data_IF_625039015288
#
_entry.id   IF_625039015288
#
_cell.length_a   1.000
_cell.length_b   1.000
_cell.length_c   1.000
_cell.angle_alpha   90.00
_cell.angle_beta   90.00
_cell.angle_gamma   90.00
#
_symmetry.space_group_name_H-M   'P 1'
#
loop_
_entity.id
_entity.type
_entity.pdbx_description
1 polymer ?
#
# COMPACT_ATOMS: atom_id res chain seq x y z
N UNK A 1 18.43 -15.91 -28.01
CA UNK A 1 17.99 -15.33 -26.75
C UNK A 1 17.13 -15.28 -25.59
N UNK A 2 17.08 -15.39 -24.77
CA UNK A 2 15.61 -15.51 -24.20
C UNK A 2 15.41 -13.49 -23.76
N UNK A 3 14.26 -13.15 -24.34
CA UNK A 3 13.76 -12.04 -22.90
C UNK A 3 12.42 -12.25 -22.56
N UNK A 4 12.25 -11.70 -21.82
CA UNK A 4 11.69 -11.38 -20.88
C UNK A 4 11.21 -10.19 -20.42
N UNK A 5 9.72 -10.10 -20.28
CA UNK A 5 8.63 -8.32 -20.23
C UNK A 5 8.75 -8.17 -18.43
N UNK A 6 9.63 -7.06 -17.71
CA UNK A 6 9.61 -7.16 -16.72
C UNK A 6 8.19 -5.88 -16.44
N UNK A 7 8.60 -4.87 -17.25
CA UNK A 7 7.66 -3.93 -17.47
C UNK A 7 7.16 -3.38 -15.57
N UNK A 8 8.10 -3.09 -15.13
CA UNK A 8 7.89 -2.67 -13.45
C UNK A 8 8.89 -1.66 -12.85
N UNK A 9 8.80 -1.28 -12.20
CA UNK A 9 9.94 -0.35 -11.39
C UNK A 9 10.69 -1.56 -10.17
N UNK A 10 11.89 -1.33 -10.29
CA UNK A 10 12.75 -1.92 -9.60
C UNK A 10 13.62 -1.21 -8.90
N UNK A 11 14.02 -2.06 -7.67
CA UNK A 11 15.04 -1.12 -6.76
C UNK A 11 16.38 -0.79 -7.63
N UNK A 12 16.64 0.13 -6.92
CA UNK A 12 18.10 1.30 -7.49
C UNK A 12 18.99 -0.14 -7.93
N UNK A 13 19.39 -0.92 -7.60
CA UNK A 13 20.84 -1.42 -7.80
C UNK A 13 19.96 -2.77 -8.82
N UNK A 14 18.96 -3.41 -8.87
CA UNK A 14 18.55 -4.18 -10.15
C UNK A 14 19.57 -4.06 -11.64
N UNK A 15 18.70 -3.19 -12.10
CA UNK A 15 19.37 -2.58 -13.82
C UNK A 15 21.41 -2.64 -13.10
N UNK A 16 21.79 -2.69 -12.79
CA UNK A 16 23.50 -2.85 -12.55
C UNK A 16 23.45 -4.28 -12.54
N UNK A 17 22.88 -5.08 -11.58
CA UNK A 17 23.20 -6.40 -11.34
C UNK A 17 22.88 -7.51 -12.63
N UNK A 18 22.17 -6.81 -13.28
CA UNK A 18 21.64 -7.33 -14.59
C UNK A 18 22.69 -7.01 -15.59
N UNK A 19 23.37 -5.68 -15.47
CA UNK A 19 24.40 -5.52 -16.73
C UNK A 19 25.76 -6.32 -15.90
N UNK A 20 26.00 -6.17 -14.64
CA UNK A 20 26.99 -6.95 -14.17
C UNK A 20 26.87 -8.33 -14.67
N UNK A 21 25.66 -8.86 -15.02
CA UNK A 21 25.26 -10.77 -15.44
C UNK A 21 25.69 -10.73 -16.76
N UNK A 22 25.95 -9.64 -17.12
CA UNK A 22 25.95 -9.90 -18.73
C UNK A 22 24.49 -9.66 -19.56
N UNK A 23 23.67 -9.20 -19.07
CA UNK A 23 22.39 -9.11 -19.71
C UNK A 23 22.27 -7.59 -20.34
N UNK A 24 21.09 -8.10 -21.29
CA UNK A 24 20.67 -6.40 -21.95
C UNK A 24 19.73 -6.09 -21.43
N UNK A 25 19.34 -4.49 -21.37
CA UNK A 25 18.17 -4.00 -20.49
C UNK A 25 17.79 -3.01 -21.81
N UNK A 26 16.29 -2.45 -21.42
CA UNK A 26 15.85 -1.46 -22.38
C UNK A 26 15.18 -1.12 -20.42
N UNK A 27 15.88 0.08 -20.11
CA UNK A 27 15.27 1.07 -19.34
C UNK A 27 14.91 2.18 -19.51
N UNK A 28 13.75 2.93 -19.16
CA UNK A 28 14.12 4.39 -18.84
C UNK A 28 13.63 4.75 -17.08
N UNK A 29 13.90 6.10 -17.17
CA UNK A 29 13.79 7.04 -15.92
C UNK A 29 12.23 7.47 -15.68
N UNK A 30 11.62 7.30 -15.03
CA UNK A 30 10.28 7.79 -14.26
C UNK A 30 10.27 9.14 -14.06
N UNK A 31 9.41 10.11 -14.95
CA UNK A 31 8.74 11.06 -14.03
C UNK A 31 8.43 11.26 -12.75
N UNK A 32 8.96 12.87 -11.92
CA UNK A 32 8.26 12.48 -10.76
C UNK A 32 6.35 11.63 -10.62
N UNK A 33 6.06 12.43 -11.39
CA UNK A 33 4.46 11.90 -11.23
C UNK A 33 3.84 10.43 -11.82
N UNK A 34 5.16 10.37 -12.58
CA UNK A 34 5.02 8.74 -12.94
C UNK A 34 5.48 7.75 -11.73
N UNK A 35 6.56 8.28 -11.61
CA UNK A 35 7.10 7.25 -10.30
C UNK A 35 5.78 7.25 -8.73
N UNK A 36 5.37 8.15 -8.12
CA UNK A 36 4.50 7.96 -7.32
C UNK A 36 3.63 7.35 -7.91
N UNK A 37 2.83 7.07 -8.99
CA UNK A 37 2.04 5.74 -9.58
C UNK A 37 2.84 4.45 -9.56
N UNK A 38 3.91 4.54 -10.07
CA UNK A 38 4.49 3.22 -9.99
C UNK A 38 4.96 2.52 -8.76
N UNK A 39 4.90 3.45 -8.03
CA UNK A 39 4.95 3.00 -6.23
C UNK A 39 4.38 2.64 -5.78
N UNK A 40 2.55 3.21 -5.75
CA UNK A 40 1.94 3.33 -5.61
C UNK A 40 1.21 1.26 -6.13
N UNK A 41 1.95 1.26 -7.45
CA UNK A 41 1.89 -0.03 -7.90
C UNK A 41 2.49 -1.10 -7.63
N UNK A 42 3.51 -0.83 -6.60
CA UNK A 42 4.67 -1.57 -6.22
C UNK A 42 3.94 -1.97 -4.77
N UNK A 43 3.11 -0.82 -4.68
CA UNK A 43 2.67 -1.58 -3.01
C UNK A 43 1.81 -2.34 -3.14
N UNK A 44 0.63 -2.56 -4.19
CA UNK A 44 -0.31 -3.26 -4.55
C UNK A 44 0.26 -4.52 -4.88
N UNK A 45 1.24 -4.55 -5.49
CA UNK A 45 2.21 -6.01 -6.11
C UNK A 45 2.80 -6.48 -4.67
N UNK A 46 3.05 -5.73 -3.86
CA UNK A 46 4.26 -6.80 -2.42
C UNK A 46 2.89 -6.73 -1.38
N UNK A 47 1.37 -6.04 -1.42
CA UNK A 47 0.85 -6.72 -0.59
C UNK A 47 0.37 -8.32 -1.21
N UNK A 48 0.48 -8.50 -2.57
CA UNK A 48 0.14 -9.33 -3.15
C UNK A 48 0.84 -10.41 -2.63
N UNK A 49 2.25 -10.15 -2.68
CA UNK A 49 3.58 -11.57 -2.40
C UNK A 49 3.01 -11.47 -0.25
N UNK A 50 2.77 -10.56 -0.02
CA UNK A 50 1.98 -11.10 1.78
C UNK A 50 1.31 -11.52 1.92
N UNK A 51 0.06 -11.63 1.21
CA UNK A 51 -0.96 -12.50 0.91
C UNK A 51 -0.92 -14.14 0.44
N UNK A 52 0.52 -14.22 -0.70
CA UNK A 52 1.19 -15.60 -1.02
C UNK A 52 2.21 -16.25 -0.41
N UNK A 53 2.91 -15.44 0.57
CA UNK A 53 3.60 -15.58 1.28
C UNK A 53 3.63 -17.23 2.56
N UNK A 54 3.89 -18.15 2.51
CA UNK A 54 4.07 -19.26 3.17
C UNK A 54 4.67 -19.93 4.30
N UNK A 55 5.90 -18.98 4.65
CA UNK A 55 6.65 -19.22 5.61
C UNK A 55 6.54 -18.10 6.32
N UNK A 56 7.21 -18.09 8.02
CA UNK A 56 7.51 -16.92 8.65
C UNK A 56 8.49 -16.36 8.46
N UNK A 57 9.72 -16.85 7.18
CA UNK A 57 10.75 -16.13 7.14
C UNK A 57 10.15 -15.37 5.70
N UNK A 58 9.57 -15.66 4.94
CA UNK A 58 9.20 -15.30 3.76
C UNK A 58 7.95 -13.85 4.00
N UNK A 59 7.17 -13.94 4.80
CA UNK A 59 6.31 -13.03 5.58
C UNK A 59 7.57 -12.14 5.99
N UNK A 60 8.11 -12.04 6.46
CA UNK A 60 8.82 -11.05 7.30
C UNK A 60 9.82 -10.21 6.00
N UNK A 61 10.35 -11.14 4.92
CA UNK A 61 10.62 -10.29 3.43
C UNK A 61 9.67 -9.61 3.13
N UNK A 62 8.39 -9.80 2.80
CA UNK A 62 7.41 -9.39 2.19
C UNK A 62 7.20 -7.95 2.99
N UNK A 63 7.30 -8.62 4.07
CA UNK A 63 6.61 -6.88 4.98
C UNK A 63 7.63 -5.73 4.85
N UNK A 64 8.84 -6.68 4.56
CA UNK A 64 10.20 -5.44 4.76
C UNK A 64 10.03 -5.00 3.22
N UNK A 65 10.03 -5.43 2.34
CA UNK A 65 9.51 -5.12 0.94
C UNK A 65 8.19 -3.80 0.70
N UNK A 66 6.69 -4.11 1.46
CA UNK A 66 6.05 -3.56 1.63
C UNK A 66 6.49 -2.28 2.61
N UNK A 67 7.22 -2.42 3.65
CA UNK A 67 8.20 -1.15 4.28
C UNK A 67 8.79 0.14 3.22
N UNK A 68 9.42 -1.06 2.56
CA UNK A 68 10.40 -0.23 1.93
C UNK A 68 9.56 0.56 0.92
N UNK A 69 8.68 0.35 0.19
CA UNK A 69 8.32 0.99 -0.54
C UNK A 69 7.17 2.30 -0.12
N UNK A 70 6.71 2.07 0.87
CA UNK A 70 5.63 3.08 1.91
C UNK A 70 7.28 4.19 2.19
N UNK A 71 8.09 4.03 2.74
CA UNK A 71 9.41 4.81 2.76
C UNK A 71 9.68 5.72 1.62
N UNK A 72 9.74 4.97 0.30
CA UNK A 72 9.77 5.46 -1.36
C UNK A 72 8.42 6.38 -1.14
N UNK A 73 7.56 5.98 -0.83
CA UNK A 73 6.31 7.19 -1.27
C UNK A 73 6.28 8.13 -0.36
N UNK A 74 6.77 8.19 1.06
CA UNK A 74 7.32 9.20 2.02
C UNK A 74 8.04 10.20 1.62
N UNK A 75 9.42 9.70 1.40
CA UNK A 75 10.26 10.43 0.78
C UNK A 75 10.47 11.32 -0.34
N UNK A 76 9.62 10.78 -1.40
CA UNK A 76 8.99 11.12 -3.04
C UNK A 76 8.12 12.31 -2.30
N UNK A 77 6.97 11.98 -1.48
CA UNK A 77 5.90 13.28 -1.27
C UNK A 77 6.54 14.25 -0.04
N UNK A 78 7.65 14.09 0.11
CA UNK A 78 8.52 15.15 1.27
C UNK A 78 8.35 14.66 2.74
N UNK A 79 7.52 13.62 3.05
CA UNK A 79 7.17 13.26 4.07
C UNK A 79 7.69 12.64 5.28
N UNK A 80 7.94 12.87 6.77
CA UNK A 80 9.02 12.05 7.29
C UNK A 80 8.39 11.52 8.19
N UNK A 81 8.74 9.91 8.41
CA UNK A 81 8.68 9.11 8.97
C UNK A 81 8.21 9.34 9.99
N UNK A 82 9.03 10.06 10.99
CA UNK A 82 7.90 10.42 12.09
C UNK A 82 6.41 11.57 12.18
N UNK A 83 6.71 12.03 11.02
CA UNK A 83 5.47 12.59 11.05
C UNK A 83 4.24 11.55 10.64
N UNK A 84 4.38 10.29 10.14
CA UNK A 84 3.76 9.38 9.41
C UNK A 84 3.24 8.53 11.20
N UNK A 85 4.60 8.31 11.49
CA UNK A 85 4.05 7.44 12.34
C UNK A 85 3.55 8.71 14.47
N UNK A 86 3.41 9.63 14.05
CA UNK A 86 3.01 10.29 14.97
C UNK A 86 1.16 10.47 14.85
N UNK A 87 0.81 10.48 13.75
CA UNK A 87 -0.31 10.55 13.40
C UNK A 87 -0.95 9.00 13.32
N UNK A 88 0.05 7.82 12.89
CA UNK A 88 -0.25 6.22 13.45
C UNK A 88 -0.65 6.20 14.67
N UNK A 89 0.12 6.90 15.98
CA UNK A 89 -0.05 6.54 16.56
C UNK A 89 -1.42 6.88 17.62
N UNK A 90 -1.24 8.32 17.06
CA UNK A 90 -2.62 9.29 17.00
C UNK A 90 -3.39 7.77 17.00
N UNK A 91 -4.21 7.88 15.91
CA UNK A 91 -5.11 7.04 15.55
C UNK A 91 -5.04 5.82 16.63
N UNK A 92 -3.98 4.72 16.68
CA UNK A 92 -3.91 4.11 17.22
C UNK A 92 -4.51 4.23 19.22
N UNK A 93 -4.24 5.32 19.29
CA UNK A 93 -4.53 5.45 20.56
C UNK A 93 -6.49 5.81 20.95
N UNK A 94 -7.04 6.35 19.38
CA UNK A 94 -8.05 6.74 19.71
C UNK A 94 -8.96 5.80 19.41
N UNK A 95 -8.57 5.04 17.93
CA UNK A 95 -9.47 3.52 18.02
C UNK A 95 -9.60 2.47 18.04
N UNK A 96 -7.86 2.60 18.81
CA UNK A 96 -7.28 0.81 18.77
C UNK A 96 -6.77 0.31 17.24
N UNK A 97 -6.02 -0.60 17.70
CA UNK A 97 -5.41 -1.37 16.41
C UNK A 97 -6.62 -2.46 16.13
N UNK A 98 -5.85 -3.43 15.74
CA UNK A 98 -6.88 -4.30 15.11
C UNK A 98 -7.00 -6.27 15.90
N UNK A 99 -6.15 -6.02 17.23
CA UNK A 99 -5.92 -7.48 18.03
C UNK A 99 -7.40 -7.55 18.11
N UNK A 100 -8.27 -7.31 18.07
CA UNK A 100 -9.47 -7.72 18.44
C UNK A 100 -10.33 -8.34 17.57
N UNK A 101 -9.72 -8.35 16.49
CA UNK A 101 -10.51 -9.49 15.23
C UNK A 101 -11.93 -8.74 14.76
N UNK A 102 -12.33 -7.46 14.69
CA UNK A 102 -13.96 -7.22 14.81
C UNK A 102 -13.67 -6.80 12.80
N UNK A 103 -14.82 -7.65 12.94
CA UNK A 103 -15.38 -7.55 11.17
C UNK A 103 -17.12 -6.63 11.41
N UNK A 104 -17.05 -5.50 10.85
CA UNK A 104 -18.06 -5.55 11.42
C UNK A 104 -19.31 -5.61 9.30
N UNK A 105 -20.26 -6.24 9.59
CA UNK A 105 -20.93 -6.93 8.04
C UNK A 105 -21.98 -5.70 7.99
N UNK A 106 -22.43 -5.03 8.76
CA UNK A 106 -23.42 -3.71 8.30
C UNK A 106 -23.74 -2.95 10.32
N UNK A 107 -23.74 -1.80 10.06
CA UNK A 107 -24.14 -0.53 11.11
C UNK A 107 -25.77 -0.16 10.77
N UNK A 108 -26.88 -0.43 11.69
CA UNK A 108 -28.32 0.12 11.87
C UNK A 108 -27.87 1.41 12.85
N UNK A 109 -28.37 3.15 12.12
CA UNK A 109 -28.50 4.12 12.70
C UNK A 109 -29.73 4.33 12.64
N UNK A 110 -30.45 4.37 13.86
CA UNK A 110 -31.78 4.55 14.14
C UNK A 110 -32.45 6.11 14.19
N UNK A 111 -31.64 7.03 13.96
CA UNK A 111 -31.32 8.21 14.24
C UNK A 111 -31.29 8.66 12.62
N UNK A 112 -32.03 9.48 11.81
CA UNK A 112 -31.69 10.27 10.76
C UNK A 112 -30.27 11.38 11.02
N UNK A 113 -30.79 12.07 12.21
CA UNK A 113 -29.44 12.74 12.22
C UNK A 113 -28.42 12.51 12.69
N UNK A 114 -28.04 11.20 12.55
CA UNK A 114 -26.86 11.21 13.26
C UNK A 114 -25.72 11.58 12.30
N UNK A 115 -24.56 12.06 12.18
CA UNK A 115 -23.78 13.12 11.43
C UNK A 115 -23.15 11.35 11.00
N UNK A 116 -22.87 10.30 11.42
CA UNK A 116 -22.66 8.81 10.47
C UNK A 116 -23.31 8.74 9.34
N UNK A 117 -24.73 9.07 9.85
CA UNK A 117 -25.69 8.67 8.53
C UNK A 117 -25.18 9.14 7.13
N UNK A 118 -24.80 10.43 7.54
CA UNK A 118 -23.92 11.48 6.11
C UNK A 118 -23.27 11.30 5.58
N UNK A 119 -22.22 10.74 6.50
CA UNK A 119 -20.64 10.29 6.35
C UNK A 119 -21.03 8.95 5.36
N UNK A 120 -21.66 8.22 5.80
CA UNK A 120 -22.26 6.89 4.90
C UNK A 120 -22.17 7.34 3.83
N UNK A 121 -23.39 8.11 3.40
CA UNK A 121 -24.03 8.77 2.50
C UNK A 121 -23.57 9.52 1.47
N UNK A 122 -22.19 9.97 1.78
CA UNK A 122 -21.36 10.74 1.18
C UNK A 122 -20.39 9.50 0.10
N UNK A 123 -20.35 8.80 0.96
CA UNK A 123 -19.35 7.64 0.28
C UNK A 123 -20.76 6.20 -0.11
N UNK A 124 -21.13 6.25 -0.82
CA UNK A 124 -22.01 5.02 -1.26
C UNK A 124 -21.20 3.85 -2.56
N UNK A 125 -20.50 4.47 -2.88
CA UNK A 125 -19.48 2.78 -3.32
C UNK A 125 -19.01 2.11 -1.82
N UNK A 126 -18.22 2.90 -0.67
CA UNK A 126 -17.15 2.38 -0.12
C UNK A 126 -18.79 2.01 1.49
N UNK A 127 -19.47 2.59 1.56
CA UNK A 127 -20.74 2.22 2.76
C UNK A 127 -22.35 2.49 1.89
N UNK A 128 -22.29 1.14 1.32
CA UNK A 128 -23.86 1.17 0.47
C UNK A 128 -24.94 1.06 1.13
N UNK A 129 -25.68 1.73 1.19
CA UNK A 129 -26.91 1.74 2.06
C UNK A 129 -28.21 0.87 1.66
N UNK A 130 -28.52 -0.08 2.73
CA UNK A 130 -29.06 -1.98 2.70
C UNK A 130 -30.32 -1.41 3.22
N UNK A 131 -31.04 -0.84 3.83
CA UNK A 131 -31.93 -0.99 4.83
C UNK A 131 -33.35 -0.52 3.49
N UNK A 132 -34.43 -0.62 3.32
CA UNK A 132 -35.61 -0.99 2.84
C UNK A 132 -36.21 0.45 2.83
#
# INVERSE_FOLDING_TARGET
MPTFKYDKLVRDNIADWHVQSGHTLVTYQLTKADLLRALVGKLHEEADEVSASETHDSLIEELADVQEVLMAIAKHAGITLDDIEAVRMAKTNRKGGFSKGVYIESVTMPNEDDKWVQYCRQSPDKYPEISE
#
